data_IF_671867218535
#
_entry.id   IF_671867218535
#
_cell.length_a   1.000
_cell.length_b   1.000
_cell.length_c   1.000
_cell.angle_alpha   90.00
_cell.angle_beta   90.00
_cell.angle_gamma   90.00
#
_symmetry.space_group_name_H-M   'P 1'
#
loop_
_entity.id
_entity.type
_entity.pdbx_description
1 polymer ?
#
# COMPACT_ATOMS: atom_id res chain seq x y z
N UNK A 1 0.72 0.50 -14.22
CA UNK A 1 0.40 1.21 -12.92
C UNK A 1 1.98 0.27 -12.20
N UNK A 2 2.00 1.49 -11.10
CA UNK A 2 3.26 1.21 -10.76
C UNK A 2 3.58 -0.33 -9.89
N UNK A 3 3.01 -1.04 -9.45
CA UNK A 3 2.65 -2.51 -9.18
C UNK A 3 3.92 -3.35 -10.45
N UNK A 4 2.95 -3.18 -11.73
CA UNK A 4 3.37 -3.78 -12.61
C UNK A 4 5.15 -3.61 -13.20
N UNK A 5 5.59 -2.45 -12.90
CA UNK A 5 6.86 -1.91 -12.97
C UNK A 5 7.86 -2.72 -12.26
N UNK A 6 7.58 -3.17 -10.86
CA UNK A 6 8.29 -3.63 -10.37
C UNK A 6 8.46 -5.24 -10.14
N UNK A 7 7.85 -5.69 -11.19
CA UNK A 7 7.92 -6.98 -11.97
C UNK A 7 8.03 -8.23 -10.71
N UNK A 8 8.15 -8.30 -9.60
CA UNK A 8 8.32 -8.92 -8.36
C UNK A 8 7.31 -8.76 -7.46
N UNK A 9 6.39 -9.24 -7.31
CA UNK A 9 5.74 -9.64 -6.13
C UNK A 9 4.82 -8.90 -5.36
N UNK A 10 4.35 -7.73 -6.17
CA UNK A 10 3.86 -6.39 -6.15
C UNK A 10 2.49 -6.34 -6.59
N UNK A 11 1.54 -5.71 -6.00
CA UNK A 11 -0.21 -5.87 -5.97
C UNK A 11 -0.32 -4.80 -6.12
N UNK A 12 -1.58 -4.17 -6.60
CA UNK A 12 -2.43 -2.35 -6.35
C UNK A 12 -3.81 -3.02 -6.37
N UNK A 13 -4.20 -2.11 -5.74
CA UNK A 13 -6.14 -1.70 -5.73
C UNK A 13 -6.31 -0.61 -6.55
N UNK A 14 -7.22 -0.49 -7.47
CA UNK A 14 -7.77 0.66 -8.20
C UNK A 14 -9.22 0.79 -7.49
N UNK A 15 -9.62 -0.31 -7.04
CA UNK A 15 -11.31 -0.64 -6.41
C UNK A 15 -11.36 0.08 -4.69
N UNK A 16 -12.42 0.10 -4.72
CA UNK A 16 -12.61 0.66 -3.32
C UNK A 16 -12.12 -0.39 -2.66
N UNK A 17 -11.63 -0.24 -1.21
CA UNK A 17 -10.71 -1.29 -0.59
C UNK A 17 -12.06 -1.72 0.10
N UNK A 18 -12.42 -2.77 0.41
CA UNK A 18 -13.30 -4.12 0.92
C UNK A 18 -12.85 -4.09 2.79
N UNK A 19 -13.63 -3.34 3.42
CA UNK A 19 -13.20 -3.47 5.57
C UNK A 19 -13.14 -4.58 5.21
N UNK A 20 -12.31 -5.48 6.01
CA UNK A 20 -11.76 -6.78 7.01
C UNK A 20 -10.81 -7.78 5.93
N UNK A 21 -10.76 -6.60 5.18
CA UNK A 21 -9.21 -7.84 3.98
C UNK A 21 -8.61 -8.42 4.49
N UNK A 22 -7.69 -7.68 5.53
CA UNK A 22 -7.04 -8.03 6.11
C UNK A 22 -6.65 -8.96 7.77
N UNK A 23 -7.73 -7.82 8.11
CA UNK A 23 -8.26 -8.42 9.46
C UNK A 23 -9.19 -9.71 10.41
N UNK A 24 -10.20 -9.81 8.68
CA UNK A 24 -11.10 -11.27 8.52
C UNK A 24 -10.56 -11.76 7.61
N UNK A 25 -9.25 -11.92 6.88
CA UNK A 25 -8.51 -12.71 5.53
C UNK A 25 -9.24 -14.30 5.74
N UNK A 26 -9.28 -14.66 6.89
CA UNK A 26 -9.98 -16.42 7.15
C UNK A 26 -11.33 -16.33 6.66
N UNK A 27 -12.22 -15.24 6.90
CA UNK A 27 -13.68 -16.22 6.79
C UNK A 27 -13.75 -15.10 4.96
N UNK A 28 -13.07 -14.28 4.58
CA UNK A 28 -13.05 -13.26 3.27
C UNK A 28 -12.53 -14.61 2.36
N UNK A 29 -11.44 -15.27 2.47
CA UNK A 29 -10.42 -16.09 0.85
C UNK A 29 -10.29 -17.22 1.53
N UNK A 30 -11.17 -18.22 3.08
CA UNK A 30 -10.69 -19.29 3.23
C UNK A 30 -9.61 -19.70 4.05
N UNK A 31 -9.57 -20.71 4.92
CA UNK A 31 -7.99 -21.45 5.81
C UNK A 31 -7.32 -21.51 5.02
N UNK A 32 -7.49 -22.18 3.60
CA UNK A 32 -6.07 -22.83 2.92
C UNK A 32 -5.65 -22.21 1.95
N UNK A 33 -6.57 -20.57 1.82
CA UNK A 33 -6.37 -19.86 0.36
C UNK A 33 -5.16 -18.86 1.67
N UNK A 34 -5.41 -18.28 2.75
CA UNK A 34 -4.57 -18.02 3.81
C UNK A 34 -3.36 -18.46 4.10
N UNK A 35 -3.45 -19.38 3.67
CA UNK A 35 -2.26 -20.47 4.47
C UNK A 35 -0.92 -20.86 3.07
N UNK A 36 -1.72 -20.68 2.03
CA UNK A 36 -0.86 -21.23 0.59
C UNK A 36 -0.51 -19.48 -0.17
N UNK A 37 -0.79 -18.71 0.20
CA UNK A 37 -0.88 -17.17 -0.54
C UNK A 37 -0.47 -16.25 0.47
N UNK A 38 0.65 -15.21 0.21
CA UNK A 38 1.01 -13.97 1.21
C UNK A 38 -0.15 -13.43 0.85
N UNK A 39 -1.20 -13.35 2.03
CA UNK A 39 -2.24 -12.16 1.67
C UNK A 39 -1.97 -11.08 2.44
N UNK A 40 -1.44 -11.31 3.84
CA UNK A 40 -0.59 -9.97 4.33
C UNK A 40 0.85 -9.15 3.95
N UNK A 41 0.76 -8.02 3.30
CA UNK A 41 1.90 -7.20 2.44
C UNK A 41 2.44 -7.30 3.46
N UNK A 42 4.06 -6.77 3.12
CA UNK A 42 5.16 -6.43 4.16
C UNK A 42 5.03 -4.72 4.36
N UNK A 43 3.98 -3.93 3.40
CA UNK A 43 4.50 -2.64 2.94
C UNK A 43 3.14 -2.75 2.42
N UNK A 44 2.47 -1.39 3.20
CA UNK A 44 0.99 -0.93 2.31
C UNK A 44 1.22 0.59 1.97
N UNK A 45 1.23 1.47 0.53
CA UNK A 45 1.48 2.70 0.01
C UNK A 45 -0.33 2.93 -0.08
N UNK A 46 -0.63 3.94 0.06
CA UNK A 46 -1.40 4.75 -0.06
C UNK A 46 -1.36 6.13 -0.35
N UNK A 47 -1.96 6.27 -1.51
CA UNK A 47 -1.77 7.54 -2.89
C UNK A 47 -3.10 8.45 -2.09
N UNK A 48 -4.30 8.34 -1.56
CA UNK A 48 -5.54 9.12 -0.67
C UNK A 48 -5.46 8.17 0.87
N UNK A 49 -4.70 8.26 1.67
CA UNK A 49 -4.45 7.94 2.84
C UNK A 49 -6.12 8.81 3.78
N UNK A 50 -6.45 9.86 3.16
CA UNK A 50 -7.91 10.41 4.17
C UNK A 50 -9.01 9.39 3.54
N UNK A 51 -9.24 8.47 2.36
CA UNK A 51 -10.37 8.39 1.84
C UNK A 51 -9.98 6.71 2.38
N UNK A 52 -8.93 5.99 2.54
CA UNK A 52 -8.89 4.81 2.91
C UNK A 52 -8.08 4.62 4.04
N UNK A 53 -8.92 4.80 5.31
CA UNK A 53 -9.30 4.99 6.80
C UNK A 53 -9.22 3.59 7.38
N UNK A 54 -9.63 2.56 6.37
CA UNK A 54 -10.27 1.77 6.83
C UNK A 54 -9.08 0.47 6.74
N UNK A 55 -8.30 0.51 5.64
CA UNK A 55 -7.17 0.24 5.37
C UNK A 55 -6.04 0.16 6.05
N UNK A 56 -5.74 1.40 6.40
CA UNK A 56 -4.91 2.39 7.25
C UNK A 56 -5.03 1.46 8.32
N UNK A 57 -6.21 1.27 9.24
CA UNK A 57 -6.60 0.96 10.80
C UNK A 57 -6.01 -1.15 10.35
N UNK A 58 -6.47 -1.40 9.70
CA UNK A 58 -6.27 -2.71 9.32
C UNK A 58 -4.76 -3.55 9.00
N UNK A 59 -4.28 -2.10 8.57
CA UNK A 59 -2.66 -2.25 8.01
C UNK A 59 -1.97 -2.07 9.43
N UNK A 60 -2.53 -1.39 10.52
CA UNK A 60 -1.99 -0.92 11.88
C UNK A 60 -2.05 -1.99 12.88
N UNK A 61 -3.58 -2.52 12.57
CA UNK A 61 -3.64 -4.25 13.43
C UNK A 61 -3.13 -5.02 13.05
N UNK A 62 -2.77 -5.38 11.68
CA UNK A 62 -2.07 -6.28 10.92
C UNK A 62 -0.49 -5.95 11.76
N UNK A 63 -0.14 -5.03 11.97
CA UNK A 63 1.55 -4.60 12.45
C UNK A 63 2.47 -4.44 10.89
N UNK A 64 1.14 -3.64 9.71
CA UNK A 64 1.82 -3.72 8.44
C UNK A 64 2.45 -2.25 8.36
N UNK A 65 3.40 -1.86 8.10
CA UNK A 65 4.16 -0.50 7.96
C UNK A 65 3.66 0.06 6.54
N UNK A 66 3.71 1.29 6.56
CA UNK A 66 2.50 2.37 5.66
C UNK A 66 3.21 3.33 5.48
N UNK A 67 3.17 3.83 4.02
CA UNK A 67 3.91 4.81 3.32
C UNK A 67 2.06 5.63 2.79
N UNK A 68 2.33 6.86 2.47
CA UNK A 68 1.06 7.77 2.51
C UNK A 68 1.30 8.90 1.93
N UNK A 69 0.88 9.49 0.98
CA UNK A 69 0.76 10.63 0.39
C UNK A 69 -0.16 11.44 1.13
N UNK A 70 0.07 12.21 1.87
CA UNK A 70 -0.31 13.38 3.12
C UNK A 70 -0.70 14.58 2.56
N UNK A 71 -1.61 15.03 2.21
CA UNK A 71 -2.05 16.63 1.71
C UNK A 71 -2.33 17.66 2.48
N UNK A 72 -2.49 18.63 3.02
CA UNK A 72 -2.75 19.64 4.19
C UNK A 72 -3.86 19.39 5.02
N UNK A 73 -4.79 19.11 4.68
CA UNK A 73 -6.17 18.41 5.58
C UNK A 73 -5.60 16.98 5.89
N UNK A 74 -4.66 16.31 5.92
CA UNK A 74 -4.58 15.30 6.45
C UNK A 74 -3.53 14.85 7.82
N UNK A 75 -3.82 14.46 8.73
CA UNK A 75 -2.76 14.12 9.55
C UNK A 75 -1.80 13.13 9.34
N UNK A 76 -0.20 13.58 9.44
CA UNK A 76 0.36 12.82 8.74
C UNK A 76 0.90 11.31 10.11
N UNK A 77 0.22 11.60 11.22
CA UNK A 77 0.08 10.45 12.15
C UNK A 77 -0.47 9.07 11.71
N UNK A 78 -1.55 9.12 10.48
CA UNK A 78 -2.59 8.10 10.54
C UNK A 78 -1.18 7.02 9.92
N UNK A 79 -0.19 7.43 8.94
CA UNK A 79 0.85 6.28 8.39
C UNK A 79 2.39 6.57 9.14
N UNK A 80 2.70 5.66 8.98
CA UNK A 80 4.01 5.47 9.33
C UNK A 80 5.30 6.63 8.33
N UNK A 81 4.87 6.31 7.28
CA UNK A 81 6.04 7.19 6.41
C UNK A 81 5.38 8.26 5.54
N UNK A 82 5.08 9.37 6.32
CA UNK A 82 4.41 9.93 5.19
C UNK A 82 5.37 10.87 4.50
N UNK A 83 4.33 10.76 3.30
CA UNK A 83 5.01 12.14 2.02
C UNK A 83 4.48 13.07 1.44
N UNK A 84 4.58 14.20 1.95
CA UNK A 84 4.12 15.68 2.03
C UNK A 84 3.75 15.64 0.55
N UNK A 85 2.29 16.19 0.36
CA UNK A 85 2.19 16.07 -1.39
C UNK A 85 0.42 16.62 -1.54
N UNK A 86 0.58 17.26 -2.62
CA UNK A 86 -0.48 17.32 -3.33
C UNK A 86 -1.44 15.84 -3.35
N UNK A 87 -2.37 15.39 -3.09
CA UNK A 87 -3.38 14.54 -3.28
C UNK A 87 -4.28 14.39 -4.26
N UNK A 88 -4.87 15.64 -4.65
CA UNK A 88 -5.85 15.57 -5.45
C UNK A 88 -5.35 15.90 -6.61
N UNK A 89 -4.13 15.99 -7.01
CA UNK A 89 -3.38 15.80 -8.65
C UNK A 89 -3.34 14.28 -8.80
N UNK A 90 -4.13 14.21 -10.12
CA UNK A 90 -3.53 12.33 -10.15
C UNK A 90 -2.21 12.53 -11.14
N UNK A 91 -1.31 13.66 -11.74
CA UNK A 91 0.18 13.82 -11.66
C UNK A 91 1.24 13.75 -10.92
N UNK A 92 0.72 14.64 -9.65
CA UNK A 92 1.26 13.98 -8.71
C UNK A 92 1.55 12.62 -7.67
N UNK A 93 0.34 12.31 -8.06
CA UNK A 93 0.39 10.45 -8.06
C UNK A 93 0.97 9.75 -8.71
N UNK A 94 1.05 9.99 -9.89
CA UNK A 94 1.28 9.48 -11.00
C UNK A 94 2.86 9.53 -10.54
N UNK A 95 3.52 10.63 -10.22
CA UNK A 95 4.80 11.00 -10.11
C UNK A 95 5.44 10.11 -8.76
N UNK A 96 4.94 9.98 -7.88
CA UNK A 96 5.19 9.72 -6.70
C UNK A 96 5.03 8.14 -6.74
N UNK A 97 4.01 7.89 -7.39
CA UNK A 97 3.78 5.87 -7.48
C UNK A 97 4.78 5.29 -8.29
N UNK A 98 5.44 6.26 -9.38
CA UNK A 98 6.26 6.43 -10.04
C UNK A 98 7.66 6.19 -9.27
N UNK A 99 8.15 6.97 -8.80
CA UNK A 99 9.29 6.82 -7.90
C UNK A 99 9.49 5.79 -6.81
N UNK A 100 8.61 5.80 -6.22
CA UNK A 100 8.58 4.27 -5.45
C UNK A 100 8.49 3.17 -6.26
N UNK A 101 7.81 3.03 -7.54
CA UNK A 101 8.29 1.40 -8.13
C UNK A 101 9.57 1.91 -8.64
N UNK A 102 10.29 2.21 -8.56
CA UNK A 102 11.75 2.73 -9.27
C UNK A 102 12.79 2.67 -8.04
N UNK A 103 12.23 2.96 -7.17
CA UNK A 103 12.78 2.68 -6.11
C UNK A 103 13.08 1.19 -5.49
N UNK A 104 11.43 0.98 -5.43
CA UNK A 104 11.18 -0.42 -4.95
C UNK A 104 12.14 -1.87 -6.47
N UNK A 105 12.14 -1.23 -7.65
CA UNK A 105 12.87 -2.17 -8.37
C UNK A 105 14.52 -2.04 -8.33
N UNK A 106 15.16 -1.18 -7.71
CA UNK A 106 16.46 -0.69 -7.83
C UNK A 106 16.77 -1.79 -6.36
N UNK A 107 16.13 -1.87 -5.27
CA UNK A 107 16.34 -2.17 -4.21
C UNK A 107 15.73 -3.95 -4.25
N UNK A 108 14.93 -4.57 -5.71
CA UNK A 108 14.94 -5.95 -5.79
C UNK A 108 16.38 -6.42 -7.03
N UNK A 109 16.81 -5.60 -7.49
CA UNK A 109 17.97 -5.63 -8.04
C UNK A 109 19.55 -5.68 -7.00
N UNK A 110 19.63 -5.52 -6.35
CA UNK A 110 20.28 -5.10 -5.42
C UNK A 110 20.01 -6.40 -4.39
N UNK A 111 19.15 -7.06 -4.08
CA UNK A 111 18.95 -8.03 -3.37
C UNK A 111 19.23 -9.21 -4.43
N UNK A 112 19.41 -8.99 -5.20
CA UNK A 112 19.55 -10.49 -6.55
C UNK A 112 20.89 -11.02 -6.97
N UNK A 113 21.71 -9.47 -7.05
CA UNK A 113 23.36 -9.23 -6.54
C UNK A 113 23.73 -9.94 -5.31
#
# INVERSE_FOLDING_TARGET
>A
KAAHRMSYNAYHIGEKWKPGTLTNKHSLFGFDVVRSTKIVPDLAVFLNPLHNMSAIRECTLEHIPTIGVVDSNVDPRIVMYPIPANDDSIRTLELIAGLLSIAGRDGIEAYRQ
#
